data_IF_048490339987
#
_entry.id   IF_048490339987
#
_cell.length_a   1.000
_cell.length_b   1.000
_cell.length_c   1.000
_cell.angle_alpha   90.00
_cell.angle_beta   90.00
_cell.angle_gamma   90.00
#
_symmetry.space_group_name_H-M   'P 1'
#
loop_
_entity.id
_entity.type
_entity.pdbx_description
1 polymer ?
#
# COMPACT_ATOMS: atom_id res chain seq x y z
N UNK A 1 -18.94 14.25 -12.70
CA UNK A 1 -17.55 13.24 -11.45
C UNK A 1 -17.04 13.89 -10.29
N UNK A 2 -17.25 12.66 -9.40
CA UNK A 2 -16.87 12.74 -8.36
C UNK A 2 -15.55 12.43 -8.39
N UNK A 3 -14.50 12.60 -7.16
CA UNK A 3 -13.03 12.14 -7.15
C UNK A 3 -12.75 12.29 -5.97
N UNK A 4 -12.05 10.98 -5.95
CA UNK A 4 -11.41 10.90 -4.13
C UNK A 4 -12.31 10.70 -3.13
N UNK A 5 -12.05 11.17 -2.01
CA UNK A 5 -13.21 11.19 -0.94
C UNK A 5 -14.59 10.90 -0.90
N UNK A 6 -15.22 12.23 -2.00
CA UNK A 6 -16.27 11.92 -2.56
C UNK A 6 -17.27 10.37 -3.16
N UNK A 7 -15.88 10.50 -4.21
CA UNK A 7 -16.09 8.71 -4.64
C UNK A 7 -16.06 8.00 -3.69
N UNK A 8 -15.38 7.79 -3.15
CA UNK A 8 -15.39 6.44 -2.11
C UNK A 8 -16.47 6.39 -1.24
N UNK A 9 -16.93 7.42 -1.05
CA UNK A 9 -18.34 7.35 -0.35
C UNK A 9 -19.59 7.10 -0.93
N UNK A 10 -19.74 6.91 -2.44
CA UNK A 10 -20.25 5.97 -3.67
C UNK A 10 -20.35 4.81 -3.57
N UNK A 11 -19.38 4.04 -3.06
CA UNK A 11 -18.73 2.16 -3.00
C UNK A 11 -20.09 2.06 -2.39
N UNK A 12 -20.29 0.54 -3.14
CA UNK A 12 -21.54 -0.40 -2.65
C UNK A 12 -22.92 0.62 -2.73
N UNK A 13 -23.01 2.33 -3.04
CA UNK A 13 -24.44 2.90 -2.76
C UNK A 13 -24.38 3.45 -4.16
N UNK A 14 -23.83 3.20 -4.93
CA UNK A 14 -24.59 3.94 -6.55
C UNK A 14 -25.46 3.02 -6.96
N UNK A 15 -26.59 3.87 -7.33
CA UNK A 15 -27.73 3.82 -7.96
C UNK A 15 -27.28 3.21 -9.62
N UNK A 16 -28.42 2.67 -10.25
CA UNK A 16 -27.99 1.95 -11.84
C UNK A 16 -27.15 2.65 -13.09
N UNK A 17 -27.29 4.05 -12.26
CA UNK A 17 -26.73 5.19 -13.37
C UNK A 17 -25.61 5.73 -13.47
N UNK A 18 -25.13 4.96 -11.59
CA UNK A 18 -24.18 5.61 -11.35
C UNK A 18 -23.12 4.74 -11.07
N UNK A 19 -21.57 4.79 -11.35
CA UNK A 19 -20.32 3.94 -11.13
C UNK A 19 -19.48 4.52 -10.44
N UNK A 20 -18.79 3.65 -9.57
CA UNK A 20 -17.66 4.21 -8.52
C UNK A 20 -17.21 2.66 -9.08
N UNK A 21 -15.83 3.61 -9.10
CA UNK A 21 -14.43 2.75 -10.04
C UNK A 21 -12.99 3.10 -9.31
N UNK A 22 -12.50 2.22 -8.99
CA UNK A 22 -11.07 2.34 -8.40
C UNK A 22 -9.87 1.98 -9.75
N UNK A 23 -9.67 2.93 -10.35
CA UNK A 23 -8.69 2.59 -11.77
C UNK A 23 -7.35 2.03 -11.27
N UNK A 24 -7.08 2.19 -10.31
CA UNK A 24 -5.94 1.29 -9.59
C UNK A 24 -5.84 0.38 -9.02
N UNK A 25 -5.57 -0.84 -9.37
CA UNK A 25 -6.06 -2.20 -8.16
C UNK A 25 -4.24 -3.00 -8.37
N UNK A 26 -4.02 -3.50 -7.46
CA UNK A 26 -3.27 -5.12 -7.62
C UNK A 26 -1.84 -4.03 -7.73
N UNK A 27 -1.33 -2.97 -7.62
CA UNK A 27 -0.59 -1.76 -8.19
C UNK A 27 -0.47 -1.04 -9.43
N UNK A 28 -1.52 -2.19 -10.33
CA UNK A 28 -0.99 -1.92 -12.05
C UNK A 28 -2.11 -0.75 -11.94
N UNK A 29 -2.06 -0.03 -13.39
CA UNK A 29 -3.52 0.66 -14.32
C UNK A 29 -3.92 -0.46 -14.13
N UNK A 30 -5.58 -0.87 -14.02
CA UNK A 30 -6.71 -1.53 -14.51
C UNK A 30 -7.59 -0.81 -15.53
N UNK A 31 -7.51 0.46 -15.24
CA UNK A 31 -8.68 1.15 -15.96
C UNK A 31 -7.54 2.68 -16.50
N UNK A 32 -7.37 2.57 -18.01
CA UNK A 32 -6.10 3.61 -18.09
C UNK A 32 -6.91 5.23 -18.38
N UNK A 33 -7.99 5.34 -19.03
CA UNK A 33 -9.24 6.32 -18.77
C UNK A 33 -9.58 7.01 -18.27
N UNK A 34 -10.19 6.23 -16.92
CA UNK A 34 -10.32 6.51 -15.69
C UNK A 34 -9.02 7.08 -15.48
N UNK A 35 -8.30 6.34 -14.86
CA UNK A 35 -6.86 6.39 -14.41
C UNK A 35 -6.24 8.47 -14.56
N UNK A 36 -6.23 8.27 -15.68
CA UNK A 36 -5.69 9.70 -16.64
C UNK A 36 -6.60 11.05 -15.63
N UNK A 37 -8.20 10.26 -16.02
CA UNK A 37 -9.25 11.36 -15.73
C UNK A 37 -8.86 11.51 -13.99
N UNK A 38 -8.63 10.43 -13.55
CA UNK A 38 -8.21 10.84 -11.81
C UNK A 38 -7.08 11.49 -11.35
N UNK A 39 -5.64 10.79 -12.34
CA UNK A 39 -4.45 11.91 -12.22
C UNK A 39 -4.65 13.22 -12.31
N UNK A 40 -5.30 13.70 -13.44
CA UNK A 40 -5.29 15.64 -14.00
C UNK A 40 -6.79 15.68 -12.97
N UNK A 41 -7.29 15.13 -12.74
CA UNK A 41 -8.57 16.23 -11.44
C UNK A 41 -7.25 16.17 -10.67
N UNK A 42 -6.47 15.33 -9.78
CA UNK A 42 -5.81 15.53 -8.37
C UNK A 42 -4.35 16.65 -8.73
N UNK A 43 -3.99 16.54 -10.05
CA UNK A 43 -2.91 17.86 -10.39
C UNK A 43 -4.27 19.41 -10.43
N UNK A 44 -4.70 19.09 -10.73
CA UNK A 44 -5.62 20.08 -11.28
C UNK A 44 -6.46 21.14 -9.87
N UNK A 45 -6.71 19.82 -8.45
CA UNK A 45 -6.62 20.21 -7.59
C UNK A 45 -6.13 21.28 -6.61
N UNK A 46 -4.75 20.47 -6.60
CA UNK A 46 -3.80 21.83 -6.21
C UNK A 46 -2.72 22.38 -7.11
N UNK A 47 -3.20 22.46 -8.39
CA UNK A 47 -2.64 23.43 -9.28
C UNK A 47 -3.67 25.02 -9.20
N UNK A 48 -2.61 26.13 -8.50
CA UNK A 48 -3.33 27.45 -8.62
C UNK A 48 -3.41 27.90 -10.05
N UNK A 49 -4.76 27.96 -10.81
CA UNK A 49 -4.86 28.48 -12.21
C UNK A 49 -4.04 29.76 -12.51
N UNK A 50 -3.68 30.85 -11.33
CA UNK A 50 -3.51 31.94 -11.37
C UNK A 50 -2.24 32.55 -11.98
N UNK A 51 -1.58 30.71 -12.21
CA UNK A 51 -0.18 31.03 -12.73
C UNK A 51 0.48 29.95 -14.40
N UNK A 52 0.63 30.61 -15.02
CA UNK A 52 1.27 29.98 -16.54
C UNK A 52 2.35 29.34 -16.13
N UNK A 53 2.84 28.23 -14.92
CA UNK A 53 3.48 27.08 -14.59
C UNK A 53 3.47 26.37 -15.23
N UNK A 54 4.44 25.51 -15.64
CA UNK A 54 4.77 24.61 -16.21
C UNK A 54 5.13 23.30 -15.45
N UNK A 55 4.60 22.78 -14.80
CA UNK A 55 5.35 21.70 -13.33
C UNK A 55 5.86 20.72 -13.52
N UNK A 56 7.10 20.51 -13.19
CA UNK A 56 7.91 18.96 -12.67
C UNK A 56 6.73 18.02 -12.11
N UNK A 57 7.07 17.37 -12.13
CA UNK A 57 6.44 16.48 -11.61
C UNK A 57 6.95 14.97 -11.00
N UNK A 58 7.22 14.36 -9.74
CA UNK A 58 7.49 12.85 -10.12
C UNK A 58 5.99 12.15 -9.55
N UNK A 59 6.31 11.32 -10.09
CA UNK A 59 5.55 9.78 -9.70
C UNK A 59 6.03 8.56 -9.34
N UNK A 60 5.44 8.40 -8.00
CA UNK A 60 5.93 7.10 -7.47
C UNK A 60 5.53 6.00 -8.85
N UNK A 61 6.01 5.05 -8.94
CA UNK A 61 5.34 3.81 -9.24
C UNK A 61 6.11 2.41 -8.78
N UNK A 62 5.42 1.45 -8.58
CA UNK A 62 5.91 -0.19 -8.16
C UNK A 62 7.08 -0.65 -8.69
N UNK A 63 8.03 -0.98 -8.42
CA UNK A 63 8.91 -1.44 -8.35
C UNK A 63 8.75 -2.53 -9.87
N UNK A 64 7.96 -3.50 -9.77
CA UNK A 64 7.40 -4.22 -10.28
C UNK A 64 6.84 -4.01 -12.38
N UNK A 65 6.17 -2.45 -12.00
CA UNK A 65 5.63 -1.59 -13.11
C UNK A 65 6.24 -2.18 -14.24
N UNK A 66 5.95 -2.66 -15.65
CA UNK A 66 6.23 -2.88 -17.11
C UNK A 66 6.39 -1.68 -17.45
N UNK A 67 7.31 -1.57 -18.95
CA UNK A 67 7.11 -0.83 -19.27
C UNK A 67 5.92 0.13 -19.83
N UNK A 68 5.39 -0.39 -20.28
CA UNK A 68 3.96 0.02 -20.89
C UNK A 68 2.98 0.76 -20.33
N UNK A 69 3.27 0.34 -18.40
CA UNK A 69 2.42 1.01 -17.51
C UNK A 69 3.02 2.05 -17.31
N UNK A 70 4.71 1.95 -17.07
CA UNK A 70 5.40 3.45 -16.35
C UNK A 70 5.39 4.17 -17.92
N UNK A 71 5.35 4.48 -18.88
CA UNK A 71 5.28 4.89 -20.21
C UNK A 71 3.88 5.52 -19.84
N UNK A 72 2.70 4.97 -19.59
CA UNK A 72 1.13 5.41 -19.72
C UNK A 72 1.20 6.31 -18.65
N UNK A 73 1.37 5.99 -17.26
CA UNK A 73 1.57 6.99 -15.78
C UNK A 73 2.13 8.52 -16.27
N UNK A 74 3.40 8.21 -17.38
CA UNK A 74 4.37 9.36 -17.82
C UNK A 74 3.11 10.44 -18.66
N UNK A 75 2.60 9.42 -19.75
CA UNK A 75 1.83 10.21 -20.49
C UNK A 75 0.69 10.78 -19.94
N UNK A 76 -0.17 10.59 -19.17
CA UNK A 76 -1.02 10.76 -18.52
C UNK A 76 -0.76 12.08 -17.48
N UNK A 77 -0.02 11.75 -17.02
CA UNK A 77 0.46 13.61 -16.42
C UNK A 77 1.09 14.41 -17.46
N UNK A 78 2.21 14.19 -18.33
CA UNK A 78 1.88 14.92 -19.80
C UNK A 78 0.70 15.54 -20.19
N UNK A 79 -0.29 14.94 -20.60
CA UNK A 79 -1.46 15.30 -20.87
C UNK A 79 -2.52 16.03 -19.91
N UNK A 80 -1.94 15.86 -18.24
CA UNK A 80 -2.41 16.82 -17.05
C UNK A 80 -1.70 18.18 -17.33
N UNK A 81 -0.91 18.52 -18.13
CA UNK A 81 -0.43 19.58 -18.09
C UNK A 81 1.09 19.38 -17.40
N UNK A 82 2.12 18.32 -17.07
CA UNK A 82 2.94 18.84 -16.23
C UNK A 82 3.88 18.83 -17.94
N UNK A 83 5.39 19.72 -17.75
CA UNK A 83 6.35 20.37 -17.97
C UNK A 83 7.54 18.58 -18.35
N UNK A 84 7.94 18.19 -17.27
CA UNK A 84 8.47 17.36 -17.12
C UNK A 84 8.27 16.05 -15.81
N UNK A 85 8.10 14.63 -16.19
CA UNK A 85 7.75 13.86 -15.54
C UNK A 85 8.89 12.90 -14.88
N UNK A 86 9.24 12.78 -13.73
CA UNK A 86 10.17 11.34 -13.68
C UNK A 86 9.49 10.63 -12.71
N UNK A 87 9.64 9.50 -13.01
CA UNK A 87 9.34 8.21 -12.25
C UNK A 87 10.44 7.71 -11.05
N UNK A 88 9.61 7.41 -10.01
CA UNK A 88 10.60 6.90 -8.68
C UNK A 88 9.66 5.12 -8.18
N UNK A 89 11.03 4.79 -8.06
CA UNK A 89 10.92 3.22 -7.52
C UNK A 89 9.64 3.50 -6.17
N UNK A 90 8.55 2.75 -5.86
CA UNK A 90 7.99 2.98 -4.96
C UNK A 90 9.00 2.60 -3.65
N UNK A 91 9.91 1.50 -3.23
CA UNK A 91 10.33 1.06 -2.59
C UNK A 91 11.16 2.24 -1.80
N UNK A 92 12.09 2.50 -3.20
CA UNK A 92 13.02 3.82 -2.99
C UNK A 92 12.23 5.12 -2.46
N UNK A 93 11.10 5.78 -2.73
CA UNK A 93 10.34 6.54 -2.41
C UNK A 93 9.85 6.17 -0.92
N UNK A 94 9.43 5.46 -0.52
CA UNK A 94 9.08 4.61 0.59
C UNK A 94 10.25 4.67 1.71
N UNK A 95 11.40 4.63 1.24
CA UNK A 95 12.75 4.47 2.30
C UNK A 95 13.03 6.24 2.45
N UNK A 96 13.24 6.54 1.28
CA UNK A 96 13.73 7.88 1.52
C UNK A 96 12.42 8.91 2.55
N UNK A 97 11.10 8.18 2.19
CA UNK A 97 9.92 9.13 3.12
C UNK A 97 10.15 8.80 4.83
N UNK A 98 10.58 7.20 4.94
CA UNK A 98 10.74 6.88 6.06
C UNK A 98 12.34 7.32 6.56
N UNK A 99 13.51 8.42 6.17
CA UNK A 99 14.49 8.44 6.69
C UNK A 99 15.68 7.42 6.51
N UNK A 100 15.58 6.67 5.62
CA UNK A 100 16.58 5.46 5.77
C UNK A 100 17.69 6.02 5.19
N UNK A 101 18.85 5.69 5.32
CA UNK A 101 20.15 6.06 4.86
C UNK A 101 20.57 5.18 3.44
N UNK A 102 19.43 5.59 2.46
CA UNK A 102 19.32 5.07 1.13
C UNK A 102 20.81 4.93 0.17
N UNK A 103 21.43 6.21 0.20
CA UNK A 103 22.55 6.59 -0.05
C UNK A 103 23.74 6.27 0.27
N UNK A 104 23.99 5.93 1.53
CA UNK A 104 24.69 4.67 1.86
C UNK A 104 25.11 3.72 1.90
N UNK A 105 26.73 2.97 1.85
CA UNK A 105 27.09 2.14 1.88
C UNK A 105 26.59 1.28 2.79
N UNK A 106 25.13 0.61 2.86
CA UNK A 106 24.69 0.04 3.82
C UNK A 106 23.63 -0.50 3.62
N UNK A 107 23.38 -1.99 4.05
CA UNK A 107 21.87 -2.23 3.35
C UNK A 107 20.65 -2.00 4.44
N UNK A 108 19.62 -1.24 3.80
CA UNK A 108 18.89 -1.17 4.45
C UNK A 108 17.43 -1.72 3.71
N UNK A 109 16.21 -2.28 4.72
CA UNK A 109 15.57 -2.75 4.48
C UNK A 109 14.15 -2.27 4.80
N UNK A 110 13.58 -2.05 3.64
CA UNK A 110 12.07 -1.55 4.12
C UNK A 110 10.83 -2.51 3.44
N UNK A 111 10.02 -3.04 3.94
CA UNK A 111 8.40 -3.43 3.79
C UNK A 111 7.07 -2.51 3.47
N UNK A 112 6.94 -1.99 2.58
CA UNK A 112 6.17 -1.10 1.84
C UNK A 112 4.75 -2.13 1.69
N UNK A 113 3.33 -2.11 2.46
CA UNK A 113 2.36 -2.46 2.72
C UNK A 113 1.25 -1.49 1.97
N UNK A 114 0.83 -1.45 1.28
CA UNK A 114 -0.03 -0.69 0.12
C UNK A 114 -1.60 -1.31 0.66
N UNK A 115 -2.63 -0.78 -0.18
CA UNK A 115 -3.74 -1.23 -1.09
C UNK A 115 -3.73 -2.73 -1.95
N UNK A 116 -3.57 -2.63 -2.99
CA UNK A 116 -3.15 -4.05 -3.91
C UNK A 116 -1.28 -4.97 -3.99
N UNK A 117 -0.63 -4.21 -3.23
CA UNK A 117 0.78 -4.50 -2.68
C UNK A 117 1.35 -4.37 -2.03
N UNK A 118 2.55 -5.34 -1.96
CA UNK A 118 3.42 -5.59 -0.87
C UNK A 118 4.80 -5.17 -1.56
N UNK A 119 5.41 -4.19 -1.49
CA UNK A 119 6.65 -3.99 -1.50
C UNK A 119 7.86 -4.06 -0.61
N UNK A 120 8.16 -5.45 -0.81
CA UNK A 120 9.81 -5.59 -0.04
C UNK A 120 11.19 -5.02 -0.90
N UNK A 121 12.21 -3.81 -0.20
CA UNK A 121 12.96 -4.19 -0.60
C UNK A 121 14.30 -3.76 -0.12
N UNK A 122 15.40 -4.02 -0.71
CA UNK A 122 16.76 -3.45 0.27
C UNK A 122 17.49 -3.17 -0.71
N UNK A 123 17.71 -2.07 0.21
CA UNK A 123 18.55 -0.95 -0.61
C UNK A 123 20.05 -0.58 -0.31
N UNK A 124 20.96 -0.18 -0.85
CA UNK A 124 22.53 0.78 -0.72
C UNK A 124 22.54 1.49 -1.73
N UNK A 125 23.90 2.35 -1.35
CA UNK A 125 24.17 2.87 -2.35
C UNK A 125 23.86 3.77 -3.46
N UNK A 126 22.21 4.50 -3.26
CA UNK A 126 21.09 4.44 -4.00
C UNK A 126 20.53 3.82 -5.05
N UNK A 127 20.75 2.54 -4.81
CA UNK A 127 20.22 1.55 -5.73
C UNK A 127 19.45 0.71 -5.14
N UNK A 128 18.90 0.08 -5.67
CA UNK A 128 17.65 -1.23 -5.01
C UNK A 128 18.32 -2.39 -5.39
N UNK A 129 19.15 -2.95 -4.23
CA UNK A 129 19.88 -4.62 -4.42
C UNK A 129 18.89 -5.22 -4.55
N UNK A 130 18.10 -5.67 -4.04
CA UNK A 130 17.11 -6.47 -4.07
C UNK A 130 15.36 -5.39 -4.10
N UNK A 131 14.27 -6.18 -5.23
CA UNK A 131 12.89 -6.11 -4.52
C UNK A 131 12.46 -7.12 -5.30
N UNK A 132 11.00 -7.35 -4.38
CA UNK A 132 10.21 -7.63 -4.93
C UNK A 132 8.49 -7.17 -4.54
N UNK A 133 7.57 -7.51 -5.58
CA UNK A 133 6.30 -7.17 -5.50
C UNK A 133 5.37 -8.37 -5.53
N UNK A 134 4.61 -8.27 -4.11
CA UNK A 134 3.67 -9.27 -3.89
C UNK A 134 2.54 -8.66 -3.98
N UNK A 135 1.15 -9.85 -5.08
CA UNK A 135 -0.04 -8.66 -5.16
C UNK A 135 -0.93 -9.26 -3.90
N UNK A 136 -0.16 -8.52 -2.80
CA UNK A 136 -1.04 -9.26 -1.26
C UNK A 136 -1.46 -7.58 -0.64
N UNK A 137 -2.12 -6.92 0.12
CA UNK A 137 -2.24 -5.90 0.88
C UNK A 137 -3.12 -5.56 1.38
N UNK A 138 -3.78 -4.50 2.08
CA UNK A 138 -5.10 -4.15 2.33
C UNK A 138 -6.33 -4.58 1.49
N UNK A 139 -6.38 -4.94 0.46
CA UNK A 139 -7.35 -5.08 -0.38
C UNK A 139 -7.46 -6.97 -0.06
N UNK A 140 -6.78 -7.77 -0.12
CA UNK A 140 -6.46 -8.89 0.42
C UNK A 140 -7.22 -9.33 1.93
N UNK A 141 -6.70 -8.57 2.60
CA UNK A 141 -7.37 -8.46 4.03
C UNK A 141 -8.64 -8.09 3.74
N UNK A 142 -9.31 -7.50 3.19
CA UNK A 142 -10.73 -7.10 3.04
C UNK A 142 -11.48 -8.28 2.40
N UNK A 143 -10.83 -8.85 1.23
CA UNK A 143 -11.44 -9.90 0.62
C UNK A 143 -11.31 -10.93 1.67
N UNK A 144 -10.59 -11.39 2.70
CA UNK A 144 -10.41 -12.65 3.47
C UNK A 144 -11.49 -12.13 4.47
N UNK A 145 -11.84 -10.90 5.10
CA UNK A 145 -12.78 -10.80 6.03
C UNK A 145 -13.81 -10.87 5.58
N UNK A 146 -14.11 -10.59 4.29
CA UNK A 146 -15.40 -10.81 3.78
C UNK A 146 -15.79 -12.39 3.72
N UNK A 147 -14.89 -12.95 2.90
CA UNK A 147 -14.67 -14.60 2.77
C UNK A 147 -15.15 -15.50 4.00
N UNK A 148 -14.17 -14.75 5.33
CA UNK A 148 -14.55 -15.32 6.81
C UNK A 148 -16.33 -15.28 6.99
N UNK A 149 -16.63 -14.33 7.12
CA UNK A 149 -17.45 -13.96 7.40
C UNK A 149 -18.90 -14.49 7.05
N UNK A 150 -18.35 -13.99 5.33
CA UNK A 150 -19.97 -15.13 4.92
C UNK A 150 -19.99 -16.25 4.83
N UNK A 151 -18.89 -17.22 5.33
CA UNK A 151 -18.91 -18.60 5.38
C UNK A 151 -19.30 -18.93 6.55
N UNK A 152 -18.72 -18.27 7.83
CA UNK A 152 -19.00 -18.80 9.39
C UNK A 152 -20.21 -18.10 9.95
N UNK A 153 -21.03 -17.14 9.48
CA UNK A 153 -21.78 -15.96 9.43
C UNK A 153 -22.75 -16.01 9.01
N UNK A 154 -22.85 -16.79 7.73
CA UNK A 154 -24.07 -16.54 6.71
C UNK A 154 -24.58 -15.12 6.11
N UNK A 155 -23.55 -14.38 6.37
CA UNK A 155 -23.49 -12.81 6.27
C UNK A 155 -23.16 -11.97 4.85
N UNK A 156 -23.51 -11.90 4.22
CA UNK A 156 -22.46 -10.49 3.12
C UNK A 156 -22.44 -9.33 3.59
N UNK A 157 -20.90 -8.76 3.32
CA UNK A 157 -20.34 -7.71 3.78
C UNK A 157 -19.87 -7.06 2.33
N UNK A 158 -20.33 -5.76 2.65
CA UNK A 158 -19.68 -4.65 1.51
C UNK A 158 -17.72 -4.36 1.84
N UNK A 159 -17.21 -4.11 0.97
CA UNK A 159 -16.18 -3.20 1.09
C UNK A 159 -15.33 -2.24 2.27
N UNK A 160 -16.49 -1.30 2.68
CA UNK A 160 -16.56 -0.44 3.22
C UNK A 160 -16.40 -0.90 4.72
N UNK A 161 -17.53 -1.94 4.87
CA UNK A 161 -17.82 -2.40 6.21
C UNK A 161 -16.37 -3.59 6.80
N UNK A 162 -16.14 -4.57 5.52
CA UNK A 162 -14.46 -4.99 5.91
C UNK A 162 -13.54 -4.01 6.05
N UNK A 163 -13.27 -2.94 5.39
CA UNK A 163 -12.30 -1.76 5.73
C UNK A 163 -12.09 -1.37 7.23
N UNK A 164 -13.54 -1.08 7.57
CA UNK A 164 -14.21 -0.55 8.88
C UNK A 164 -13.58 -1.78 9.98
N UNK A 165 -13.74 -3.15 9.60
CA UNK A 165 -13.71 -4.29 10.57
C UNK A 165 -12.02 -4.61 10.68
N UNK A 166 -11.26 -4.43 9.67
CA UNK A 166 -9.96 -4.47 9.52
C UNK A 166 -9.16 -3.53 10.45
N UNK A 167 -10.03 -2.29 10.66
CA UNK A 167 -9.15 -1.01 11.45
C UNK A 167 -9.55 -0.70 12.57
N UNK A 168 -11.11 -1.26 12.77
CA UNK A 168 -11.21 -1.25 14.36
C UNK A 168 -10.39 -2.50 15.27
N UNK A 169 -10.65 -3.54 14.91
CA UNK A 169 -10.49 -4.71 15.54
C UNK A 169 -9.54 -5.60 14.85
N UNK A 170 -9.30 -5.43 13.33
CA UNK A 170 -7.61 -6.52 12.46
C UNK A 170 -6.60 -6.04 13.76
N UNK A 171 -5.59 -7.44 13.38
CA UNK A 171 -4.96 -7.28 13.90
C UNK A 171 -3.99 -9.08 13.01
N UNK A 172 -2.61 -8.80 13.01
CA UNK A 172 -2.02 -9.64 12.86
C UNK A 172 -2.23 -11.36 14.24
N UNK A 173 -2.18 -10.89 14.97
CA UNK A 173 -2.25 -12.14 16.25
C UNK A 173 -2.88 -11.61 17.44
N UNK A 174 -3.10 -12.78 18.34
CA UNK A 174 -3.71 -12.45 19.48
C UNK A 174 -3.00 -12.61 20.90
N UNK A 175 -2.83 -11.42 21.21
CA UNK A 175 -1.49 -11.46 22.44
C UNK A 175 -2.04 -11.55 23.66
N UNK A 176 -3.58 -11.25 24.33
CA UNK A 176 -3.67 -12.05 25.48
C UNK A 176 -4.24 -12.93 25.67
N UNK A 177 -4.22 -14.40 24.92
CA UNK A 177 -4.61 -15.45 24.83
C UNK A 177 -6.08 -15.91 24.78
N UNK A 178 -6.58 -14.84 25.06
CA UNK A 178 -8.58 -15.04 24.71
C UNK A 178 -9.01 -14.20 23.84
N UNK A 179 -10.52 -14.21 23.11
CA UNK A 179 -10.88 -13.83 22.06
C UNK A 179 -10.73 -12.74 21.43
N UNK A 180 -10.20 -11.62 22.44
CA UNK A 180 -10.16 -10.25 22.40
C UNK A 180 -11.19 -9.55 22.24
N UNK A 181 -11.40 -8.23 21.65
CA UNK A 181 -12.35 -7.35 21.44
C UNK A 181 -13.79 -7.90 21.07
N UNK A 182 -14.55 -7.92 21.05
CA UNK A 182 -15.90 -8.32 20.46
C UNK A 182 -16.92 -6.90 19.68
N UNK A 183 -17.37 -7.19 17.94
CA UNK A 183 -17.99 -5.88 17.76
C UNK A 183 -19.12 -6.46 17.18
N UNK A 184 -19.76 -5.73 16.93
CA UNK A 184 -20.97 -5.78 16.30
C UNK A 184 -21.15 -5.63 14.53
N UNK A 185 -21.66 -6.15 13.82
CA UNK A 185 -21.49 -5.94 12.31
C UNK A 185 -22.58 -6.04 11.81
N UNK A 186 -23.04 -5.70 11.14
CA UNK A 186 -24.34 -5.68 9.94
C UNK A 186 -23.87 -5.64 8.37
N UNK A 187 -24.90 -6.32 7.94
CA UNK A 187 -25.06 -7.05 6.62
C UNK A 187 -26.09 -7.41 5.89
N UNK A 188 -26.39 -8.35 4.77
CA UNK A 188 -27.30 -9.14 4.68
C UNK A 188 -27.18 -10.38 4.90
N UNK A 189 -28.46 -11.03 5.55
CA UNK A 189 -28.73 -12.21 5.40
C UNK A 189 -28.30 -12.96 4.48
N UNK A 190 -27.40 -14.33 3.90
CA UNK A 190 -27.18 -14.79 2.52
C UNK A 190 -28.43 -15.58 2.63
N UNK A 191 -29.20 -16.47 3.68
CA UNK A 191 -30.53 -17.56 3.66
C UNK A 191 -31.37 -16.70 2.88
N UNK A 192 -32.03 -15.03 4.35
CA UNK A 192 -32.86 -14.87 3.95
C UNK A 192 -33.16 -13.64 3.15
N UNK A 193 -32.38 -12.66 3.13
CA UNK A 193 -31.88 -11.89 2.12
C UNK A 193 -32.60 -10.53 2.84
N UNK A 194 -32.42 -10.50 4.23
CA UNK A 194 -32.30 -9.75 5.13
C UNK A 194 -31.39 -8.76 6.11
N UNK A 195 -31.52 -7.41 6.23
CA UNK A 195 -30.86 -6.96 7.12
C UNK A 195 -30.28 -7.82 8.45
N UNK A 196 -28.82 -8.14 8.77
CA UNK A 196 -29.15 -8.60 10.32
C UNK A 196 -27.62 -8.08 10.77
N UNK A 197 -27.68 -8.53 12.20
CA UNK A 197 -26.66 -8.09 12.84
C UNK A 197 -26.13 -9.42 13.46
N UNK A 198 -24.83 -9.56 13.69
CA UNK A 198 -23.80 -10.66 14.01
C UNK A 198 -22.70 -9.77 15.23
N UNK A 199 -22.15 -10.42 16.42
CA UNK A 199 -21.45 -10.04 16.91
C UNK A 199 -20.08 -11.19 16.76
N UNK A 200 -19.16 -10.46 16.67
CA UNK A 200 -18.46 -11.40 15.73
C UNK A 200 -16.97 -10.86 17.13
N UNK A 201 -15.89 -11.40 17.34
CA UNK A 201 -14.29 -11.52 18.01
C UNK A 201 -13.35 -11.25 17.37
N UNK A 202 -12.48 -10.47 17.72
CA UNK A 202 -11.06 -10.36 16.89
C UNK A 202 -10.39 -11.40 16.92
N UNK A 203 -10.51 -12.65 17.57
CA UNK A 203 -9.93 -13.99 17.31
C UNK A 203 -10.41 -14.48 16.39
N UNK A 204 -11.44 -14.52 15.41
CA UNK A 204 -11.84 -14.71 14.27
C UNK A 204 -11.52 -13.62 12.88
N UNK A 205 -11.08 -12.55 13.26
CA UNK A 205 -10.91 -10.77 12.44
C UNK A 205 -8.96 -11.72 11.57
N UNK A 206 -9.01 -12.35 13.16
CA UNK A 206 -7.19 -12.48 12.92
C UNK A 206 -6.94 -13.73 12.38
N UNK A 207 -8.17 -14.97 12.55
CA UNK A 207 -7.59 -16.29 11.55
C UNK A 207 -8.44 -15.92 10.60
N UNK A 208 -9.06 -15.30 9.93
CA UNK A 208 -9.60 -14.59 8.32
C UNK A 208 -8.01 -14.17 8.08
N UNK A 209 -7.39 -13.25 8.44
CA UNK A 209 -6.62 -12.68 8.04
C UNK A 209 -5.08 -13.37 7.95
N UNK A 210 -4.85 -14.52 8.65
CA UNK A 210 -3.82 -15.32 9.05
C UNK A 210 -3.49 -16.19 7.14
N UNK A 211 -3.82 -16.00 6.06
CA UNK A 211 -3.31 -16.15 5.10
C UNK A 211 -2.68 -15.22 4.13
N UNK A 212 -3.50 -13.69 4.40
CA UNK A 212 -2.66 -12.57 3.88
C UNK A 212 -1.34 -12.03 4.48
N UNK A 213 -1.88 -12.35 6.09
CA UNK A 213 -0.45 -11.94 6.55
C UNK A 213 0.76 -12.96 6.17
N UNK A 214 0.22 -14.85 6.51
CA UNK A 214 1.49 -15.00 5.97
C UNK A 214 2.18 -15.29 4.81
N UNK A 215 1.34 -14.54 3.63
CA UNK A 215 1.93 -14.21 1.80
C UNK A 215 3.08 -12.90 2.54
N UNK A 216 2.75 -12.04 3.33
CA UNK A 216 2.95 -10.55 3.69
C UNK A 216 5.02 -11.80 4.33
N UNK A 217 4.68 -12.23 5.10
CA UNK A 217 5.63 -12.86 5.98
C UNK A 217 6.25 -13.31 5.28
N UNK A 218 5.84 -14.59 3.80
CA UNK A 218 6.64 -15.20 3.31
C UNK A 218 7.76 -14.23 2.16
N UNK A 219 7.25 -13.37 1.78
CA UNK A 219 7.60 -12.08 1.41
C UNK A 219 8.97 -11.67 1.48
N UNK A 220 8.93 -11.51 2.85
CA UNK A 220 9.57 -10.49 3.83
C UNK A 220 10.93 -11.84 4.09
N UNK A 221 10.79 -13.21 3.63
CA UNK A 221 11.84 -14.02 4.26
C UNK A 221 12.52 -14.82 2.91
N UNK A 222 11.59 -14.66 1.83
CA UNK A 222 12.31 -14.50 0.55
C UNK A 222 13.47 -13.96 0.34
N UNK A 223 12.88 -12.23 0.79
CA UNK A 223 13.61 -10.96 0.31
C UNK A 223 15.07 -11.25 1.11
N UNK A 224 15.06 -11.55 2.59
CA UNK A 224 16.20 -12.12 3.15
C UNK A 224 16.64 -13.17 2.77
N UNK A 225 16.48 -14.22 2.27
CA UNK A 225 17.44 -15.33 1.86
C UNK A 225 18.06 -14.99 0.48
N UNK A 226 17.73 -14.08 -0.75
CA UNK A 226 18.30 -13.52 -2.04
C UNK A 226 18.89 -11.91 -1.13
N UNK A 227 19.40 -11.52 -0.42
CA UNK A 227 20.21 -10.65 0.10
C UNK A 227 21.30 -10.94 0.33
N UNK A 228 22.42 -9.82 -0.17
CA UNK A 228 24.11 -10.68 -0.19
C UNK A 228 24.18 -10.52 1.47
N UNK A 229 25.34 -11.44 1.82
CA UNK A 229 25.57 -11.66 2.93
C UNK A 229 26.47 -10.52 4.12
N UNK A 230 26.89 -9.46 3.18
CA UNK A 230 26.96 -7.90 3.65
C UNK A 230 25.81 -7.20 4.12
N UNK A 231 25.29 -7.00 3.21
CA UNK A 231 24.15 -6.31 3.61
C UNK A 231 22.98 -6.91 4.74
N UNK A 232 22.68 -8.73 4.61
CA UNK A 232 21.68 -9.05 5.65
C UNK A 232 22.81 -8.54 7.36
N UNK A 233 24.07 -8.43 7.05
CA UNK A 233 24.96 -8.28 8.24
C UNK A 233 23.91 -7.23 9.08
N UNK A 234 24.01 -5.85 8.22
CA UNK A 234 23.64 -4.62 8.20
C UNK A 234 22.01 -4.27 8.98
N UNK A 235 21.37 -4.97 7.91
CA UNK A 235 19.39 -6.03 7.96
C UNK A 235 19.45 -6.40 9.74
N UNK A 236 20.93 -7.10 10.03
CA UNK A 236 20.77 -7.90 11.32
C UNK A 236 20.49 -6.69 12.59
N UNK A 237 21.72 -5.74 12.34
CA UNK A 237 21.54 -4.53 13.20
C UNK A 237 20.95 -3.67 13.46
N UNK A 238 20.02 -3.23 12.11
CA UNK A 238 19.15 -1.98 11.86
C UNK A 238 17.77 -2.09 11.79
N UNK A 239 17.39 -3.82 11.52
CA UNK A 239 16.15 -4.15 11.43
C UNK A 239 15.54 -4.00 10.18
N UNK A 240 14.12 -4.40 10.08
CA UNK A 240 13.16 -3.83 9.17
C UNK A 240 12.22 -2.92 9.14
N UNK A 241 12.55 -2.13 8.44
CA UNK A 241 10.69 -0.78 8.72
C UNK A 241 9.87 -1.00 7.69
N UNK A 242 8.79 -1.04 8.21
CA UNK A 242 7.53 -1.09 7.88
C UNK A 242 6.96 -0.17 7.64
N UNK A 243 6.09 0.02 6.10
CA UNK A 243 5.69 1.42 5.83
C UNK A 243 4.55 1.17 5.64
N UNK A 244 3.33 1.88 4.48
CA UNK A 244 2.33 2.10 4.22
C UNK A 244 1.34 1.67 5.20
N UNK A 245 0.00 1.82 4.40
CA UNK A 245 -1.41 1.84 5.19
C UNK A 245 -1.18 -0.07 5.93
N UNK A 246 -0.80 -0.76 5.29
CA UNK A 246 -0.58 -2.08 6.03
C UNK A 246 -0.35 -2.26 7.09
N UNK A 247 1.07 -1.58 6.94
CA UNK A 247 1.87 -1.64 8.59
C UNK A 247 0.79 -1.33 9.19
N UNK A 248 -0.23 -0.47 9.65
CA UNK A 248 -0.69 -0.18 10.52
C UNK A 248 -1.85 -1.88 10.68
N UNK A 249 -1.34 -2.77 10.67
CA UNK A 249 -2.29 -4.02 11.15
C UNK A 249 -1.86 -4.18 12.59
N UNK A 250 -2.81 -4.27 13.73
CA UNK A 250 -2.28 -4.39 15.25
C UNK A 250 -0.96 -5.68 14.77
N UNK A 251 -0.02 -5.54 15.83
CA UNK A 251 1.07 -6.53 15.73
C UNK A 251 1.59 -7.19 14.70
N UNK A 252 1.42 -6.58 13.73
CA UNK A 252 2.31 -7.44 12.41
C UNK A 252 3.78 -6.82 12.65
N UNK A 253 4.30 -6.22 13.18
CA UNK A 253 5.63 -5.89 13.48
C UNK A 253 6.16 -6.96 14.17
N UNK A 254 5.30 -7.30 15.42
CA UNK A 254 5.57 -8.72 16.36
C UNK A 254 5.62 -9.69 15.45
N UNK A 255 4.87 -9.72 14.76
CA UNK A 255 4.51 -11.24 14.32
C UNK A 255 5.65 -11.18 13.28
N UNK A 256 5.68 -10.40 12.08
CA UNK A 256 7.14 -10.16 11.44
C UNK A 256 8.51 -9.86 12.10
N UNK A 257 8.74 -9.79 13.67
CA UNK A 257 9.80 -9.89 14.31
C UNK A 257 10.22 -11.39 14.67
N UNK A 258 9.03 -12.03 14.95
CA UNK A 258 8.77 -13.53 15.63
C UNK A 258 9.67 -14.40 14.77
N UNK A 259 9.06 -14.11 13.24
CA UNK A 259 9.02 -15.25 12.20
C UNK A 259 10.67 -14.98 11.87
N UNK A 260 11.06 -13.83 11.31
CA UNK A 260 12.23 -13.56 11.05
C UNK A 260 13.75 -12.77 12.05
N UNK A 261 13.20 -13.11 13.38
CA UNK A 261 14.17 -12.97 14.35
C UNK A 261 15.06 -11.59 14.04
N UNK A 262 14.25 -10.67 13.38
CA UNK A 262 14.87 -9.31 13.63
C UNK A 262 14.21 -8.20 13.92
N UNK A 263 14.89 -7.25 14.62
CA UNK A 263 13.95 -5.64 14.88
C UNK A 263 13.24 -5.56 14.00
N UNK A 264 12.00 -5.40 14.28
CA UNK A 264 11.19 -4.22 13.24
C UNK A 264 10.41 -3.33 13.58
N UNK A 265 10.59 -2.36 12.86
CA UNK A 265 9.73 -0.61 13.61
C UNK A 265 8.77 -0.06 12.15
N UNK A 266 7.91 0.40 12.96
CA UNK A 266 6.49 0.95 11.64
C UNK A 266 7.71 2.47 11.61
N UNK A 267 7.52 2.91 10.42
CA UNK A 267 7.82 4.61 9.87
C UNK A 267 6.81 5.33 10.94
N UNK A 268 7.36 6.31 11.47
CA UNK A 268 6.39 7.21 11.66
C UNK A 268 5.28 7.66 11.12
N UNK A 269 5.47 8.17 9.91
CA UNK A 269 4.86 8.49 8.42
C UNK A 269 3.92 7.48 8.27
N UNK A 270 3.71 6.14 8.14
CA UNK A 270 3.70 5.32 7.58
C UNK A 270 3.01 5.19 5.99
N UNK A 271 1.58 5.85 6.34
CA UNK A 271 0.69 6.38 5.16
C UNK A 271 1.28 7.53 4.34
N UNK A 272 2.31 8.28 4.72
CA UNK A 272 2.80 9.62 4.01
C UNK A 272 4.17 8.99 3.37
N UNK A 273 5.01 8.07 3.57
CA UNK A 273 6.34 7.98 3.57
C UNK A 273 6.65 8.01 1.92
N UNK A 274 5.74 6.94 1.09
CA UNK A 274 5.86 7.09 -0.32
C UNK A 274 5.98 8.92 -1.20
N UNK A 275 4.86 9.76 -0.37
CA UNK A 275 4.26 10.92 -0.80
C UNK A 275 5.71 11.75 -0.47
N UNK A 276 5.97 11.55 0.94
CA UNK A 276 7.34 12.12 1.64
C UNK A 276 8.47 12.10 0.67
N UNK A 277 8.92 10.85 0.39
CA UNK A 277 9.96 10.56 -0.49
C UNK A 277 9.88 11.14 -1.57
N UNK A 278 8.66 11.05 -2.07
CA UNK A 278 8.49 11.52 -3.72
C UNK A 278 8.85 12.87 -3.78
N UNK A 279 8.32 13.83 -2.50
CA UNK A 279 8.12 15.12 -2.68
C UNK A 279 9.86 15.82 -2.43
N UNK A 280 10.80 15.29 -1.14
CA UNK A 280 11.84 15.20 -1.38
C UNK A 280 12.74 14.83 -2.37
N UNK A 281 12.45 13.64 -3.64
CA UNK A 281 13.05 13.63 -4.46
C UNK A 281 12.65 14.55 -5.33
N UNK A 282 11.61 15.63 -5.30
CA UNK A 282 11.42 16.60 -6.09
C UNK A 282 12.33 17.75 -5.51
N UNK A 283 12.36 17.62 -4.29
CA UNK A 283 12.92 18.88 -3.80
C UNK A 283 14.58 18.97 -4.19
N UNK A 284 14.72 18.00 -4.66
CA UNK A 284 16.57 17.15 -4.52
C UNK A 284 16.90 17.01 -5.82
N UNK A 285 15.58 16.94 -6.96
CA UNK A 285 16.59 16.88 -8.48
C UNK A 285 17.79 16.25 -8.74
N UNK A 286 18.39 17.49 -8.58
CA UNK A 286 19.69 17.34 -8.91
C UNK A 286 20.71 16.21 -8.18
N UNK A 287 20.45 15.90 -7.09
CA UNK A 287 21.34 15.11 -6.27
C UNK A 287 20.73 13.92 -6.15
N UNK A 288 19.51 13.66 -6.41
CA UNK A 288 18.68 12.71 -6.25
C UNK A 288 18.19 11.96 -8.24
N UNK A 289 18.99 12.46 -9.04
CA UNK A 289 18.84 12.13 -10.35
C UNK A 289 18.96 10.41 -10.71
N UNK A 290 20.04 9.99 -9.73
CA UNK A 290 20.19 8.73 -10.02
C UNK A 290 18.90 7.55 -9.21
N UNK A 291 17.95 8.31 -8.41
CA UNK A 291 16.77 7.62 -8.25
C UNK A 291 15.99 7.70 -9.00
N UNK A 292 16.07 9.00 -10.03
CA UNK A 292 14.56 8.96 -10.89
C UNK A 292 15.21 8.99 -12.25
N UNK A 293 13.86 8.00 -13.02
CA UNK A 293 14.67 7.89 -14.26
C UNK A 293 12.70 8.80 -14.58
N UNK A 294 13.84 9.04 -16.16
CA UNK A 294 13.12 9.99 -17.47
C UNK A 294 12.95 9.27 -18.64
N UNK A 295 12.19 9.22 -19.30
CA UNK A 295 11.86 8.46 -20.61
C UNK A 295 12.84 9.34 -21.81
N UNK A 296 13.01 10.48 -21.72
CA UNK A 296 13.46 11.59 -21.98
C UNK A 296 14.87 12.25 -21.70
#
# INVERSE_FOLDING_TARGET
LAVGDEAKLMLGRTPGNIQAIRPMRDGVIADFDVAEEMIKHFIRKVHNRRTFANPQVVICVPSGATAVERRAIQESALSAGARRVYLIEEPMAAAIGAGLPVTEPTGSMIVDIGGGTTEVAVLSLGGIVYSRSVRVGGDKMDEAIIAYIRRHHNLLLGESSSERIKKEVGSAAITDGGKGVSINIKGRDLMNGVPREVAISQSEIVESLSEPVGQIIEAVKVALEATPPELAADIVDKGIILTGGGALLKNLDKVLRDETGLPVSIADEALSCVALGTGRALEHIKTMKHVLSSVY
#
